data_IF_306777748543
#
_entry.id   IF_306777748543
#
_cell.length_a   1.000
_cell.length_b   1.000
_cell.length_c   1.000
_cell.angle_alpha   90.00
_cell.angle_beta   90.00
_cell.angle_gamma   90.00
#
_symmetry.space_group_name_H-M   'P 1'
#
loop_
_entity.id
_entity.type
_entity.pdbx_description
1 polymer ?
#
# COMPACT_ATOMS: atom_id res chain seq x y z
N UNK A 1 4.62 -3.91 4.80
CA UNK A 1 3.87 -3.06 4.93
C UNK A 1 2.74 -2.45 4.08
N UNK A 2 3.17 -2.06 3.21
CA UNK A 2 1.77 -1.92 2.07
C UNK A 2 0.52 -2.96 2.83
N UNK A 3 0.34 -3.92 2.48
CA UNK A 3 -0.97 -4.76 3.22
C UNK A 3 -1.74 -4.02 4.63
N UNK A 4 -0.40 -3.78 5.68
CA UNK A 4 -1.01 -3.48 6.90
C UNK A 4 -1.57 -1.72 6.77
N UNK A 5 -0.93 -0.71 5.76
CA UNK A 5 -1.09 0.45 5.66
C UNK A 5 -2.51 0.51 4.92
N UNK A 6 -2.60 -0.30 3.89
CA UNK A 6 -4.38 -0.15 3.27
C UNK A 6 -5.27 -0.31 4.16
N UNK A 7 -4.89 -1.78 4.66
CA UNK A 7 -6.35 -2.37 5.65
C UNK A 7 -6.23 -1.24 6.75
N UNK A 8 -5.37 -0.70 7.05
CA UNK A 8 -5.48 0.77 8.74
C UNK A 8 -6.68 1.97 8.18
N UNK A 9 -5.94 2.11 6.85
CA UNK A 9 -6.45 3.19 5.76
C UNK A 9 -8.13 3.24 5.08
N UNK A 10 -8.36 1.47 4.92
CA UNK A 10 -9.52 1.10 4.39
C UNK A 10 -8.88 1.50 2.71
N UNK A 11 -8.53 1.35 2.23
CA UNK A 11 -7.84 1.45 0.69
C UNK A 11 -8.10 0.73 -0.14
N UNK A 12 -9.56 0.73 -0.71
CA UNK A 12 -10.27 -0.11 -1.25
C UNK A 12 -10.82 0.18 -2.67
N UNK A 13 -10.25 1.23 -3.68
CA UNK A 13 -10.31 1.75 -4.55
C UNK A 13 -9.02 1.89 -5.40
N UNK A 14 -9.02 1.09 -6.16
CA UNK A 14 -7.76 0.94 -7.42
C UNK A 14 -7.73 1.52 -8.72
N UNK A 15 -6.92 2.37 -8.53
CA UNK A 15 -6.63 2.94 -9.82
C UNK A 15 -5.19 2.87 -10.71
N UNK A 16 -5.34 3.38 -12.05
CA UNK A 16 -4.04 3.14 -12.77
C UNK A 16 -4.11 4.63 -13.37
N UNK A 17 -2.46 4.98 -13.60
CA UNK A 17 -2.30 6.33 -14.41
C UNK A 17 -1.80 5.94 -15.58
N UNK A 18 -2.04 6.32 -17.05
CA UNK A 18 -0.89 6.05 -17.96
C UNK A 18 -0.76 7.05 -18.88
N UNK A 19 0.85 7.23 -19.07
CA UNK A 19 0.78 8.30 -19.81
C UNK A 19 0.33 8.41 -21.49
N UNK A 20 0.21 9.35 -21.87
CA UNK A 20 -0.31 9.43 -23.55
C UNK A 20 1.19 9.32 -23.94
N UNK A 21 1.34 8.47 -25.16
CA UNK A 21 2.15 8.81 -26.53
C UNK A 21 3.01 7.69 -26.08
N UNK A 22 4.64 7.73 -25.98
CA UNK A 22 5.63 7.52 -25.93
C UNK A 22 5.78 6.81 -24.71
N UNK A 23 4.81 7.62 -23.45
CA UNK A 23 5.02 7.50 -21.89
C UNK A 23 6.16 7.92 -21.64
N UNK A 24 6.63 7.65 -19.42
CA UNK A 24 7.24 8.06 -18.85
C UNK A 24 8.65 7.29 -18.89
N UNK A 25 10.13 7.12 -19.34
CA UNK A 25 10.87 6.36 -19.00
C UNK A 25 11.94 6.72 -18.13
N UNK A 26 11.59 8.31 -17.29
CA UNK A 26 12.46 8.12 -16.32
C UNK A 26 11.40 8.54 -15.24
N UNK A 27 11.84 7.57 -14.03
CA UNK A 27 11.65 7.21 -13.45
C UNK A 27 11.59 8.44 -12.20
N UNK A 28 12.18 9.34 -12.02
CA UNK A 28 12.52 10.78 -11.42
C UNK A 28 11.37 11.98 -12.17
N UNK A 29 11.21 12.17 -13.38
CA UNK A 29 10.01 12.74 -13.98
C UNK A 29 8.69 11.88 -13.57
N UNK A 30 8.67 10.64 -13.11
CA UNK A 30 7.57 10.12 -12.72
C UNK A 30 7.15 10.09 -11.78
N UNK A 31 7.94 10.33 -10.71
CA UNK A 31 7.90 10.74 -9.02
C UNK A 31 7.57 12.32 -8.70
N UNK A 32 8.03 12.91 -9.28
CA UNK A 32 7.91 14.92 -9.47
C UNK A 32 5.95 14.50 -9.90
N UNK A 33 5.58 13.49 -11.01
CA UNK A 33 4.47 14.31 -11.34
C UNK A 33 3.55 13.26 -10.82
N UNK A 34 3.51 12.48 -10.02
CA UNK A 34 2.77 11.42 -9.01
C UNK A 34 3.02 11.85 -8.18
N UNK A 35 3.43 13.20 -7.25
CA UNK A 35 3.50 14.07 -6.35
C UNK A 35 2.75 15.30 -6.64
N UNK A 36 2.80 15.90 -8.14
CA UNK A 36 2.25 16.81 -8.58
C UNK A 36 0.64 16.39 -8.55
N UNK A 37 0.17 15.45 -9.23
CA UNK A 37 -0.98 14.55 -9.11
C UNK A 37 -1.67 14.16 -7.39
N UNK A 38 -1.12 13.92 -7.11
CA UNK A 38 -1.90 13.86 -5.55
C UNK A 38 -2.09 15.18 -4.53
N UNK A 39 -0.98 16.26 -5.01
CA UNK A 39 -0.91 17.64 -4.47
C UNK A 39 -2.25 17.89 -4.94
N UNK A 40 -2.19 18.54 -6.80
CA UNK A 40 -3.50 18.73 -7.26
C UNK A 40 -5.17 18.02 -6.92
N UNK A 41 -4.95 16.68 -6.78
CA UNK A 41 -5.76 16.13 -6.21
C UNK A 41 -6.65 16.37 -5.02
N UNK A 42 -5.36 16.40 -3.93
CA UNK A 42 -6.19 17.00 -2.47
C UNK A 42 -6.15 18.54 -2.77
N UNK A 43 -5.86 19.33 -3.59
CA UNK A 43 -6.75 20.47 -3.90
C UNK A 43 -8.24 20.77 -4.27
N UNK A 44 -8.37 20.18 -5.00
CA UNK A 44 -9.56 19.46 -5.94
C UNK A 44 -10.46 18.81 -4.91
N UNK A 45 -10.06 18.02 -4.12
CA UNK A 45 -11.14 17.67 -3.12
C UNK A 45 -11.00 18.98 -1.25
N UNK A 46 -10.42 19.69 -1.81
CA UNK A 46 -10.80 20.94 -0.71
C UNK A 46 -10.11 20.75 0.12
N UNK A 47 -8.22 20.53 -0.18
CA UNK A 47 -7.33 20.87 0.68
C UNK A 47 -6.71 20.07 1.83
N UNK A 48 -7.73 19.01 2.46
CA UNK A 48 -8.08 17.83 3.30
C UNK A 48 -6.70 17.01 3.08
N UNK A 49 -6.02 16.79 4.00
CA UNK A 49 -5.21 15.53 3.68
C UNK A 49 -5.77 13.85 3.64
N UNK A 50 -5.55 13.29 2.72
CA UNK A 50 -5.95 11.69 2.79
C UNK A 50 -5.04 10.35 2.17
N UNK A 51 -5.42 9.48 2.82
CA UNK A 51 -4.35 8.27 2.70
C UNK A 51 -4.47 7.85 1.34
N UNK A 52 -3.18 7.63 0.70
CA UNK A 52 -2.78 6.70 -0.23
C UNK A 52 -1.89 6.30 -0.47
N UNK A 53 -1.82 4.91 -1.29
CA UNK A 53 -0.42 4.30 -1.80
C UNK A 53 -0.31 4.30 -3.37
N UNK A 54 0.99 4.42 -3.39
CA UNK A 54 1.16 4.01 -5.04
C UNK A 54 2.72 3.16 -5.50
N UNK A 55 2.24 2.84 -6.28
CA UNK A 55 3.52 2.07 -7.14
C UNK A 55 3.84 1.81 -8.59
N UNK A 56 5.42 1.94 -8.49
CA UNK A 56 5.28 2.27 -9.76
C UNK A 56 5.29 1.08 -11.05
N UNK A 57 5.26 0.72 -11.54
CA UNK A 57 5.02 -0.42 -13.16
C UNK A 57 5.90 -0.31 -14.29
N UNK A 58 6.75 -0.89 -14.77
CA UNK A 58 7.16 -0.87 -16.35
C UNK A 58 5.85 -1.74 -17.04
N UNK A 59 5.87 -1.43 -17.83
CA UNK A 59 4.56 -1.53 -18.89
C UNK A 59 5.25 -2.79 -19.58
N UNK A 60 4.67 -3.93 -20.07
CA UNK A 60 5.50 -4.73 -20.91
C UNK A 60 5.69 -4.64 -22.17
N UNK A 61 5.59 -3.25 -22.52
CA UNK A 61 6.26 -2.96 -23.66
C UNK A 61 6.81 -1.61 -23.75
N UNK A 62 6.99 -1.18 -24.81
CA UNK A 62 8.20 0.05 -24.94
C UNK A 62 7.54 1.27 -24.26
N UNK A 63 6.22 1.00 -23.87
CA UNK A 63 5.32 2.44 -23.35
C UNK A 63 5.87 3.13 -22.14
N UNK A 64 6.91 2.60 -21.31
CA UNK A 64 7.55 3.17 -20.49
C UNK A 64 6.49 2.64 -19.04
N UNK A 65 6.50 3.52 -17.95
CA UNK A 65 6.31 3.57 -16.50
C UNK A 65 4.50 3.49 -16.67
N UNK A 66 3.76 3.01 -15.61
CA UNK A 66 2.39 3.37 -15.59
C UNK A 66 2.99 3.48 -13.68
N UNK A 67 1.63 3.79 -13.30
CA UNK A 67 1.35 3.99 -11.82
C UNK A 67 0.38 3.51 -11.45
N UNK A 68 0.47 2.52 -10.26
CA UNK A 68 -1.20 1.69 -9.28
C UNK A 68 -1.15 2.78 -8.66
N UNK A 69 -2.27 3.03 -7.73
CA UNK A 69 -2.66 3.61 -6.80
C UNK A 69 -4.00 3.11 -5.94
N UNK A 70 -4.13 3.34 -4.77
CA UNK A 70 -4.94 2.83 -4.02
C UNK A 70 -5.60 4.13 -3.15
N UNK A 71 -7.24 4.63 -2.82
CA UNK A 71 -7.35 5.78 -2.36
C UNK A 71 -8.86 4.94 -1.32
N UNK A 72 -9.37 5.42 -0.13
CA UNK A 72 -9.86 4.68 0.70
C UNK A 72 -11.16 5.18 0.84
N UNK A 73 -11.14 6.57 0.04
CA UNK A 73 -12.53 7.06 -0.30
C UNK A 73 -12.99 7.38 -1.89
N UNK A 74 -14.38 7.70 -2.13
CA UNK A 74 -14.55 7.73 -3.47
C UNK A 74 -14.07 9.30 -3.92
N UNK A 75 -13.81 9.07 -5.21
CA UNK A 75 -13.23 10.33 -5.72
C UNK A 75 -13.33 10.05 -6.77
N UNK A 76 -14.47 11.53 -7.45
CA UNK A 76 -15.20 11.58 -8.63
C UNK A 76 -13.92 11.45 -9.89
N UNK A 77 -14.24 10.49 -10.81
CA UNK A 77 -13.13 9.97 -11.97
C UNK A 77 -12.43 11.60 -12.89
N UNK A 78 -13.78 12.13 -12.76
CA UNK A 78 -13.21 13.32 -13.33
C UNK A 78 -12.24 14.34 -12.65
N UNK A 79 -12.19 14.29 -11.40
CA UNK A 79 -11.00 15.13 -10.39
C UNK A 79 -9.90 14.32 -10.57
N UNK A 80 -9.86 12.94 -10.47
CA UNK A 80 -8.30 11.96 -11.16
C UNK A 80 -7.95 12.71 -12.11
N UNK A 81 -8.62 12.43 -13.41
CA UNK A 81 -8.46 12.74 -14.68
C UNK A 81 -7.61 14.43 -14.39
N UNK A 82 -8.26 15.35 -14.00
CA UNK A 82 -7.91 16.49 -14.14
C UNK A 82 -6.85 16.54 -13.40
N UNK A 83 -6.72 15.74 -12.31
CA UNK A 83 -5.68 15.89 -11.31
C UNK A 83 -4.28 15.31 -12.26
N UNK A 84 -4.40 14.19 -13.00
CA UNK A 84 -3.51 13.54 -13.92
C UNK A 84 -2.91 14.30 -14.73
N UNK A 85 -3.53 14.70 -15.90
CA UNK A 85 -3.36 15.86 -16.92
C UNK A 85 -2.57 15.43 -18.03
N UNK A 86 -1.99 13.97 -17.68
CA UNK A 86 -0.16 13.46 -18.35
C UNK A 86 -1.15 12.04 -19.17
N UNK A 87 -2.19 11.85 -19.47
CA UNK A 87 -2.61 10.79 -20.26
C UNK A 87 -3.91 10.14 -19.85
N UNK A 88 -4.43 8.60 -19.78
CA UNK A 88 -5.08 8.05 -19.08
C UNK A 88 -5.66 7.43 -17.75
N UNK A 89 -6.53 7.50 -17.15
CA UNK A 89 -6.90 7.13 -15.90
C UNK A 89 -8.01 6.36 -16.46
N UNK A 90 -7.35 5.06 -15.62
CA UNK A 90 -9.05 3.51 -15.04
C UNK A 90 -8.60 3.66 -13.52
N UNK A 91 -10.05 3.38 -13.01
CA UNK A 91 -10.25 3.84 -11.92
C UNK A 91 -11.42 3.10 -11.07
N UNK A 92 -11.34 1.79 -10.34
CA UNK A 92 -12.66 0.61 -9.95
C UNK A 92 -12.47 0.26 -8.45
N UNK A 93 -13.80 0.67 -7.80
CA UNK A 93 -13.93 -0.06 -6.87
C UNK A 93 -13.63 -1.83 -7.06
N UNK A 94 -12.88 -2.45 -5.85
CA UNK A 94 -12.51 -3.99 -5.89
C UNK A 94 -13.98 -4.28 -5.27
N UNK A 95 -14.68 -5.20 -6.49
CA UNK A 95 -15.62 -5.55 -6.43
C UNK A 95 -15.66 -7.16 -6.00
N UNK A 96 -16.77 -8.71 -6.18
CA UNK A 96 -16.76 -9.85 -6.41
C UNK A 96 -15.80 -10.35 -4.77
N UNK A 97 -16.21 -9.24 -3.91
CA UNK A 97 -16.20 -10.04 -2.29
C UNK A 97 -17.26 -10.96 -2.16
N UNK A 98 -17.39 -11.74 -1.10
CA UNK A 98 -18.32 -12.67 -0.50
C UNK A 98 -19.25 -11.38 0.26
N UNK A 99 -20.80 -12.04 0.03
CA UNK A 99 -21.47 -10.91 1.17
C UNK A 99 -21.21 -11.19 2.50
N UNK A 100 -21.32 -9.86 3.10
CA UNK A 100 -20.82 -9.66 4.31
C UNK A 100 -19.35 -8.56 3.88
N UNK A 101 -18.65 -8.83 3.26
CA UNK A 101 -17.45 -8.65 3.22
C UNK A 101 -17.19 -6.59 3.49
N UNK A 102 -16.22 -6.55 4.39
CA UNK A 102 -16.04 -5.15 4.97
C UNK A 102 -15.13 -3.88 3.95
N UNK A 103 -14.79 -3.14 4.00
CA UNK A 103 -14.10 -1.97 3.62
C UNK A 103 -12.80 -2.57 3.95
N UNK A 104 -12.51 -3.23 5.18
CA UNK A 104 -11.22 -3.97 5.24
C UNK A 104 -10.88 -4.83 4.47
N UNK A 105 -11.89 -5.66 4.59
CA UNK A 105 -11.50 -6.99 3.61
C UNK A 105 -11.48 -6.42 1.77
N UNK A 106 -11.94 -5.36 1.70
CA UNK A 106 -11.58 -4.45 0.38
C UNK A 106 -10.50 -4.60 -0.02
N UNK A 107 -10.19 -3.43 1.02
CA UNK A 107 -8.84 -3.31 1.33
C UNK A 107 -7.57 -4.10 1.71
N UNK A 108 -8.04 -5.52 1.63
CA UNK A 108 -7.22 -6.52 2.21
C UNK A 108 -6.62 -7.18 0.06
N UNK A 109 -7.53 -6.38 -0.51
CA UNK A 109 -7.65 -7.03 -1.71
C UNK A 109 -7.26 -6.42 -2.70
N UNK A 110 -7.11 -5.43 -2.36
CA UNK A 110 -6.43 -4.11 -3.06
C UNK A 110 -4.75 -3.88 -2.78
N UNK A 111 -4.70 -4.18 -1.35
CA UNK A 111 -3.33 -4.48 -1.02
C UNK A 111 -2.50 -5.45 -1.97
N UNK A 112 -3.40 -6.78 -1.33
CA UNK A 112 -2.56 -8.17 -2.41
C UNK A 112 -2.44 -7.62 -3.65
N UNK A 113 -3.14 -6.88 -4.33
CA UNK A 113 -3.10 -6.32 -5.94
C UNK A 113 -1.82 -5.50 -6.06
N UNK A 114 -1.87 -4.44 -4.91
CA UNK A 114 -0.50 -3.59 -5.32
C UNK A 114 0.62 -4.36 -4.84
N UNK A 115 0.73 -5.23 -3.81
CA UNK A 115 1.73 -6.30 -3.46
C UNK A 115 2.21 -7.02 -4.75
N UNK A 116 1.42 -7.35 -5.62
CA UNK A 116 2.37 -7.87 -6.87
C UNK A 116 3.24 -7.08 -7.56
N UNK A 117 2.86 -5.90 -7.77
CA UNK A 117 3.07 -4.86 -8.43
C UNK A 117 5.08 -3.94 -7.68
N UNK A 118 4.42 -4.27 -5.98
CA UNK A 118 5.50 -4.27 -5.39
C UNK A 118 6.82 -5.12 -5.47
N UNK A 119 6.29 -5.91 -5.96
CA UNK A 119 7.21 -7.55 -6.42
C UNK A 119 7.70 -7.22 -7.33
N UNK A 120 7.30 -7.29 -8.81
CA UNK A 120 8.07 -6.58 -9.77
C UNK A 120 8.89 -5.67 -9.87
N UNK A 121 8.23 -4.70 -8.39
CA UNK A 121 9.78 -3.56 -8.93
C UNK A 121 11.10 -3.94 -7.95
N UNK A 122 11.13 -5.18 -7.58
CA UNK A 122 12.01 -5.73 -6.98
C UNK A 122 12.85 -6.89 -7.89
N UNK A 123 11.91 -7.27 -9.27
CA UNK A 123 12.95 -7.60 -10.18
C UNK A 123 13.60 -6.79 -11.34
N UNK A 124 12.71 -5.37 -11.14
CA UNK A 124 13.44 -4.34 -11.78
C UNK A 124 14.78 -4.02 -11.45
N UNK A 125 15.69 -3.68 -12.04
CA UNK A 125 17.13 -2.84 -11.99
C UNK A 125 16.66 -1.92 -10.83
N UNK A 126 17.08 -1.90 -9.78
CA UNK A 126 17.04 -1.07 -8.33
C UNK A 126 18.02 0.49 -9.05
N UNK A 127 16.96 1.26 -9.04
CA UNK A 127 17.64 2.92 -9.06
C UNK A 127 18.17 3.61 -7.51
N UNK A 128 19.31 3.77 -7.56
CA UNK A 128 19.46 3.89 -5.80
C UNK A 128 18.50 5.41 -5.80
N UNK A 129 18.53 5.41 -4.18
CA UNK A 129 17.76 6.31 -3.77
C UNK A 129 16.19 6.48 -3.89
N UNK A 130 15.50 5.36 -4.73
CA UNK A 130 14.14 5.73 -5.08
C UNK A 130 13.39 4.74 -4.30
N UNK A 131 12.45 4.49 -3.59
CA UNK A 131 11.51 3.93 -2.84
C UNK A 131 10.29 3.27 -4.38
N UNK A 132 10.38 1.84 -3.40
CA UNK A 132 9.19 0.97 -4.34
C UNK A 132 8.30 0.99 -4.71
N UNK A 133 7.76 2.24 -3.72
CA UNK A 133 6.21 2.37 -3.65
C UNK A 133 6.42 3.51 -2.55
N UNK A 134 5.23 4.71 -2.64
CA UNK A 134 5.04 5.37 -1.28
C UNK A 134 3.93 5.81 -1.03
N UNK A 135 3.51 6.60 0.12
CA UNK A 135 2.28 6.69 0.96
C UNK A 135 2.53 7.35 1.53
N UNK A 136 1.32 8.42 1.47
CA UNK A 136 0.67 9.93 2.60
C UNK A 136 1.49 9.38 3.83
N UNK A 137 1.41 10.37 4.18
CA UNK A 137 2.33 10.84 5.38
C UNK A 137 1.43 11.13 6.36
N UNK A 138 1.58 10.44 7.51
CA UNK A 138 0.42 11.19 8.74
C UNK A 138 -0.53 9.92 9.22
N UNK A 139 -0.54 8.79 8.49
CA UNK A 139 -1.45 7.96 7.90
C UNK A 139 -0.80 6.37 8.34
N UNK A 140 0.10 6.32 9.09
CA UNK A 140 0.76 4.87 9.28
C UNK A 140 -0.06 4.41 10.39
N UNK A 141 -0.12 3.19 10.34
CA UNK A 141 -0.96 2.44 11.39
C UNK A 141 -0.11 3.03 12.74
N UNK A 142 -0.60 3.52 14.07
CA UNK A 142 -0.15 3.33 15.18
C UNK A 142 1.14 2.25 15.72
N UNK A 143 1.96 2.30 16.25
CA UNK A 143 2.73 1.70 17.05
C UNK A 143 2.77 1.48 18.30
N UNK A 144 1.64 0.46 18.62
CA UNK A 144 1.40 0.30 19.99
C UNK A 144 3.11 -0.53 20.46
N UNK A 145 3.79 -0.44 22.01
CA UNK A 145 4.74 -0.68 22.80
C UNK A 145 3.87 -1.27 23.67
N UNK A 146 4.40 -3.06 23.97
CA UNK A 146 3.87 -3.91 24.87
C UNK A 146 5.09 -4.25 25.49
N UNK A 147 5.53 -4.54 26.52
CA UNK A 147 6.75 -5.03 27.85
C UNK A 147 6.07 -5.74 28.55
N UNK A 148 6.62 -6.95 28.87
CA UNK A 148 6.13 -8.01 29.89
C UNK A 148 7.52 -8.41 30.35
N UNK A 149 7.56 -9.52 31.29
CA UNK A 149 8.34 -10.32 31.66
C UNK A 149 8.88 -11.78 31.22
N UNK A 150 8.23 -12.38 30.13
CA UNK A 150 8.34 -12.87 29.21
C UNK A 150 7.73 -13.08 27.80
N UNK A 151 7.71 -13.73 26.58
CA UNK A 151 7.56 -13.59 25.52
C UNK A 151 6.02 -13.82 25.94
N UNK A 152 5.74 -14.89 26.49
CA UNK A 152 3.87 -15.21 26.96
C UNK A 152 3.18 -14.11 27.09
N UNK A 153 3.74 -13.43 28.37
CA UNK A 153 3.26 -12.50 29.03
C UNK A 153 2.73 -11.25 27.81
N UNK A 154 3.90 -11.24 26.48
CA UNK A 154 3.78 -9.95 26.06
C UNK A 154 2.94 -10.24 25.23
N UNK A 155 2.90 -11.81 24.48
CA UNK A 155 1.78 -12.29 23.53
C UNK A 155 0.48 -12.16 24.07
N UNK A 156 0.10 -12.46 25.59
CA UNK A 156 -1.32 -12.16 26.18
C UNK A 156 -1.44 -10.91 26.32
N UNK A 157 -1.28 -9.90 26.25
CA UNK A 157 -1.34 -8.41 25.87
C UNK A 157 -1.65 -8.34 24.43
N UNK A 158 -0.86 -8.70 23.59
CA UNK A 158 -1.13 -8.61 22.76
C UNK A 158 -2.25 -9.22 22.06
N UNK A 159 -2.74 -10.29 22.66
CA UNK A 159 -4.15 -10.99 21.97
C UNK A 159 -4.97 -10.11 22.87
N UNK A 160 -5.01 -9.69 23.69
CA UNK A 160 -5.89 -8.44 24.77
C UNK A 160 -6.31 -7.59 24.12
N UNK A 161 -4.99 -6.54 23.37
CA UNK A 161 -5.07 -5.73 22.28
C UNK A 161 -5.64 -5.93 20.91
N UNK A 162 -5.31 -6.98 20.35
CA UNK A 162 -5.93 -7.16 19.22
C UNK A 162 -7.61 -8.05 19.27
N UNK A 163 -7.86 -8.19 20.34
CA UNK A 163 -9.35 -8.95 20.75
C UNK A 163 -9.49 -9.98 20.21
N UNK A 164 -8.49 -11.11 19.89
CA UNK A 164 -8.44 -12.41 19.55
C UNK A 164 -6.97 -12.96 19.53
N UNK A 165 -7.13 -14.17 19.91
CA UNK A 165 -5.73 -14.97 19.49
C UNK A 165 -5.28 -15.26 18.40
N UNK A 166 -4.00 -15.20 18.24
CA UNK A 166 -2.87 -15.15 16.74
C UNK A 166 -3.60 -16.26 15.58
N UNK A 167 -3.90 -16.17 14.46
CA UNK A 167 -4.15 -17.32 14.06
C UNK A 167 -2.70 -18.17 13.47
N UNK A 168 -1.81 -17.18 13.59
CA UNK A 168 -0.01 -17.81 12.81
C UNK A 168 0.52 -16.78 14.21
N UNK A 169 1.70 -18.02 14.13
CA UNK A 169 2.80 -17.25 15.16
C UNK A 169 4.22 -17.92 14.80
N UNK A 170 5.47 -17.54 14.83
CA UNK A 170 6.35 -17.63 14.11
C UNK A 170 7.43 -16.69 15.14
N UNK A 171 8.88 -18.11 15.61
CA UNK A 171 9.62 -17.87 16.52
C UNK A 171 11.12 -17.94 16.08
N UNK A 172 12.41 -17.16 16.67
CA UNK A 172 13.21 -17.58 16.10
C UNK A 172 13.70 -19.01 16.08
N UNK A 173 13.45 -19.16 16.84
CA UNK A 173 13.95 -21.22 17.49
C UNK A 173 13.41 -21.87 16.57
N UNK A 174 12.06 -21.63 15.49
CA UNK A 174 11.94 -22.47 14.62
C UNK A 174 13.28 -22.12 13.44
N UNK A 175 13.90 -20.89 13.21
CA UNK A 175 14.70 -20.54 12.05
C UNK A 175 16.15 -21.18 12.49
N UNK A 176 16.16 -22.69 11.30
CA UNK A 176 17.89 -23.12 11.56
C UNK A 176 18.88 -22.39 11.26
N UNK A 177 19.55 -21.88 12.27
CA UNK A 177 20.91 -21.26 12.40
C UNK A 177 20.66 -19.59 12.43
N UNK A 178 19.53 -19.05 13.29
CA UNK A 178 19.20 -17.60 14.14
C UNK A 178 20.23 -17.65 15.00
N UNK A 179 20.67 -16.10 14.62
CA UNK A 179 22.19 -16.00 15.16
C UNK A 179 21.83 -14.55 15.77
N UNK A 180 20.20 -13.98 16.11
CA UNK A 180 20.31 -12.61 16.80
C UNK A 180 19.23 -12.92 17.77
N UNK A 181 18.70 -11.88 18.51
CA UNK A 181 17.92 -11.80 19.71
C UNK A 181 16.91 -12.52 18.83
N UNK A 182 16.02 -13.07 20.49
CA UNK A 182 14.88 -14.34 20.16
C UNK A 182 13.41 -12.95 19.77
N UNK A 183 13.48 -13.65 18.55
CA UNK A 183 12.17 -12.72 18.17
C UNK A 183 10.70 -13.61 17.78
N UNK A 184 9.74 -12.72 17.77
CA UNK A 184 8.73 -13.40 17.87
C UNK A 184 7.58 -12.77 16.37
N UNK A 185 7.30 -13.21 15.60
CA UNK A 185 6.17 -12.32 14.65
C UNK A 185 4.74 -13.47 15.10
N UNK A 186 4.00 -12.53 15.01
CA UNK A 186 2.59 -13.16 14.94
C UNK A 186 1.49 -12.04 13.89
N UNK A 187 0.46 -12.94 13.93
CA UNK A 187 -0.55 -12.52 12.74
C UNK A 187 -2.05 -12.84 13.20
N UNK A 188 -3.06 -11.72 12.99
CA UNK A 188 -4.05 -12.20 13.34
C UNK A 188 -5.44 -11.99 12.37
N UNK A 189 -6.44 -12.38 12.56
CA UNK A 189 -7.60 -12.34 11.64
C UNK A 189 -8.26 -11.15 11.24
#
# INVERSE_FOLDING_TARGET
MVRRYCAHNRLNRLGTLTYRGAGCHDPFQLRRDVAQFFRTLRDLLGGQAFAYVWVPEWHTTDHGQHVHFAVGRFIARRSIERAWGHGFVHIKLLGHLPSGSTPRDEARVAARYLSKYVHKAFDARRVPGLHRYEVAQGFQPERVRLSGRSVEDVMAQAAEAMGAEPVEVWTSDEAIGWEGPPAVWAMWS
#
